data_IF_874262795092
#
_entry.id   IF_874262795092
#
_cell.length_a   1.000
_cell.length_b   1.000
_cell.length_c   1.000
_cell.angle_alpha   90.00
_cell.angle_beta   90.00
_cell.angle_gamma   90.00
#
_symmetry.space_group_name_H-M   'P 1'
#
loop_
_entity.id
_entity.type
_entity.pdbx_description
1 polymer ?
#
# COMPACT_ATOMS: atom_id res chain seq x y z
N UNK A 1 21.14 18.61 -13.88
CA UNK A 1 20.51 19.41 -12.87
C UNK A 1 21.01 19.48 -11.92
N UNK A 2 20.89 20.77 -11.10
CA UNK A 2 21.63 21.61 -10.40
C UNK A 2 21.12 20.85 -9.16
N UNK A 3 22.25 19.83 -8.04
CA UNK A 3 22.18 19.62 -6.85
C UNK A 3 21.74 20.68 -5.70
N UNK A 4 20.63 21.06 -5.28
CA UNK A 4 20.13 21.60 -4.74
C UNK A 4 20.98 21.11 -3.40
N UNK A 5 21.96 21.40 -2.40
CA UNK A 5 22.61 21.42 -1.33
C UNK A 5 21.62 22.33 -0.19
N UNK A 6 20.91 21.82 -0.16
CA UNK A 6 19.98 22.28 1.63
C UNK A 6 20.97 22.25 2.67
N UNK A 7 20.75 23.47 3.49
CA UNK A 7 21.85 23.43 4.54
C UNK A 7 20.79 23.14 5.91
N UNK A 8 21.35 22.46 7.35
CA UNK A 8 20.23 22.56 8.48
C UNK A 8 19.91 23.71 8.55
N UNK A 9 20.64 24.95 8.45
CA UNK A 9 19.84 26.41 8.95
C UNK A 9 18.69 26.56 7.59
N UNK A 10 19.12 25.98 6.58
CA UNK A 10 17.71 26.32 5.51
C UNK A 10 16.30 25.76 5.57
N UNK A 11 16.83 24.09 5.95
CA UNK A 11 15.77 23.83 6.53
C UNK A 11 14.63 24.24 8.05
N UNK A 12 15.41 24.62 9.00
CA UNK A 12 15.28 25.27 10.04
C UNK A 12 14.38 26.44 9.76
N UNK A 13 14.85 27.48 8.89
CA UNK A 13 14.20 28.62 8.12
C UNK A 13 13.06 28.20 7.16
N UNK A 14 12.84 27.23 6.58
CA UNK A 14 11.20 26.50 5.85
C UNK A 14 10.61 26.44 7.01
N UNK A 15 10.98 25.49 7.86
CA UNK A 15 9.86 25.22 8.97
C UNK A 15 9.17 26.33 9.57
N UNK A 16 10.00 27.52 10.40
CA UNK A 16 9.63 28.59 11.09
C UNK A 16 8.90 29.35 10.23
N UNK A 17 9.08 29.48 8.59
CA UNK A 17 8.37 30.13 8.35
C UNK A 17 6.83 29.37 7.49
N UNK A 18 6.97 28.17 7.76
CA UNK A 18 5.47 27.42 7.46
C UNK A 18 4.65 27.31 8.80
N UNK A 19 5.65 27.50 9.92
CA UNK A 19 5.02 27.51 11.75
C UNK A 19 3.84 28.62 11.35
N UNK A 20 5.03 29.78 10.92
CA UNK A 20 4.11 31.51 10.80
C UNK A 20 3.07 31.25 10.12
N UNK A 21 2.81 30.65 9.45
CA UNK A 21 1.61 30.95 8.30
C UNK A 21 0.67 29.78 8.39
N UNK A 22 0.61 28.92 9.64
CA UNK A 22 -0.45 28.24 10.13
C UNK A 22 -1.02 29.02 11.34
N UNK A 23 -0.05 29.92 12.03
CA UNK A 23 -0.93 30.86 13.25
C UNK A 23 -1.64 31.97 12.45
N UNK A 24 -1.52 32.22 11.46
CA UNK A 24 -1.99 33.71 10.49
C UNK A 24 -3.46 32.76 10.27
N UNK A 25 -3.82 31.74 10.60
CA UNK A 25 -5.43 32.11 10.34
C UNK A 25 -5.60 30.97 8.81
N UNK A 26 -4.60 30.50 8.24
CA UNK A 26 -4.65 29.95 7.06
C UNK A 26 -5.28 28.14 7.49
N UNK A 27 -5.92 27.91 7.98
CA UNK A 27 -6.40 26.55 7.95
C UNK A 27 -6.98 25.85 6.82
N UNK A 28 -5.50 25.12 6.65
CA UNK A 28 -5.87 24.30 5.07
C UNK A 28 -7.22 23.55 5.56
N UNK A 29 -8.48 23.96 4.61
CA UNK A 29 -9.54 22.92 4.86
C UNK A 29 -8.99 21.37 4.72
N UNK A 30 -9.59 20.50 6.06
CA UNK A 30 -9.55 19.31 6.64
C UNK A 30 -10.21 18.22 4.66
N UNK A 31 -11.20 18.97 4.29
CA UNK A 31 -11.79 18.77 2.81
C UNK A 31 -10.77 18.34 1.33
N UNK A 32 -9.32 19.04 1.69
CA UNK A 32 -8.27 18.78 0.81
C UNK A 32 -7.49 17.39 1.08
N UNK A 33 -7.52 17.32 2.54
CA UNK A 33 -7.05 15.56 2.83
C UNK A 33 -8.19 14.51 2.23
N UNK A 34 -9.35 15.00 2.59
CA UNK A 34 -10.54 13.91 2.33
C UNK A 34 -10.48 13.88 0.48
N UNK A 35 -10.28 14.57 0.04
CA UNK A 35 -10.45 14.39 -1.54
C UNK A 35 -8.91 14.08 -2.01
N UNK A 36 -7.54 13.50 -1.18
CA UNK A 36 -6.97 12.57 -1.79
C UNK A 36 -7.74 11.19 -1.51
N UNK A 37 -8.65 10.67 -0.73
CA UNK A 37 -8.65 9.13 -0.85
C UNK A 37 -9.90 8.73 -1.76
N UNK A 38 -10.40 9.85 -2.90
CA UNK A 38 -11.14 9.46 -4.12
C UNK A 38 -10.49 10.03 -5.16
N UNK A 39 -10.06 9.71 -5.96
CA UNK A 39 -9.52 9.71 -7.51
C UNK A 39 -10.68 9.41 -8.30
N UNK A 40 -10.81 9.86 -8.93
CA UNK A 40 -11.97 9.73 -9.69
C UNK A 40 -12.07 8.03 -9.96
N UNK A 41 -13.16 7.29 -10.15
CA UNK A 41 -13.98 5.54 -10.03
C UNK A 41 -12.86 5.05 -9.50
N UNK A 42 -12.19 5.42 -8.39
CA UNK A 42 -11.65 4.20 -7.59
C UNK A 42 -12.78 3.46 -6.37
N UNK A 43 -13.32 2.37 -6.06
CA UNK A 43 -13.83 1.72 -5.72
C UNK A 43 -13.24 1.52 -4.26
N UNK A 44 -13.53 1.68 -2.96
CA UNK A 44 -12.51 1.26 -1.91
C UNK A 44 -13.68 0.32 -1.05
N UNK A 45 -13.07 -1.06 -0.97
CA UNK A 45 -13.54 -1.78 -0.07
C UNK A 45 -12.58 -2.25 0.84
N UNK A 46 -13.37 -2.70 2.43
CA UNK A 46 -12.60 -3.24 3.65
C UNK A 46 -12.24 -4.65 3.81
N UNK A 47 -10.98 -4.32 4.10
CA UNK A 47 -10.23 -5.70 4.33
C UNK A 47 -9.61 -5.82 5.60
N UNK A 48 -8.69 -7.34 5.51
CA UNK A 48 -7.68 -7.67 6.60
C UNK A 48 -6.15 -7.98 6.07
N UNK A 49 -5.36 -7.45 6.26
CA UNK A 49 -4.21 -7.68 6.22
C UNK A 49 -3.81 -9.00 6.27
N UNK A 50 -3.10 -9.48 5.21
CA UNK A 50 -2.92 -10.96 5.44
C UNK A 50 -1.26 -11.67 5.64
N UNK A 51 -0.37 -10.16 6.03
CA UNK A 51 0.78 -10.69 6.31
C UNK A 51 1.02 -11.60 7.72
N UNK A 52 0.57 -10.71 8.90
CA UNK A 52 0.82 -11.47 10.22
C UNK A 52 -0.70 -11.44 10.79
N UNK A 53 -0.28 -12.15 12.49
CA UNK A 53 -1.59 -12.07 13.26
C UNK A 53 -2.28 -10.83 13.65
N UNK A 54 -1.27 -9.73 13.36
CA UNK A 54 -1.99 -8.47 14.12
C UNK A 54 -3.25 -8.05 13.56
N UNK A 55 -3.88 -8.12 12.56
CA UNK A 55 -5.36 -8.47 11.77
C UNK A 55 -5.52 -6.97 11.65
N UNK A 56 -4.27 -6.31 10.88
CA UNK A 56 -4.67 -4.91 10.75
C UNK A 56 -5.80 -4.17 9.49
N UNK A 57 -6.78 -3.70 9.55
CA UNK A 57 -7.79 -3.35 8.64
C UNK A 57 -6.90 -2.26 7.82
N UNK A 58 -7.63 -2.87 6.59
CA UNK A 58 -6.88 -2.14 4.86
C UNK A 58 -7.71 -1.67 4.19
N UNK A 59 -7.97 -0.79 3.63
CA UNK A 59 -8.67 -0.51 2.60
C UNK A 59 -8.39 -0.98 1.28
N UNK A 60 -8.93 -1.54 0.39
CA UNK A 60 -8.25 -1.60 -0.86
C UNK A 60 -8.83 -0.98 -2.41
N UNK A 61 -8.28 -0.37 -2.57
CA UNK A 61 -8.91 0.90 -3.77
C UNK A 61 -8.89 -0.01 -4.87
N UNK A 62 -10.08 0.04 -5.97
CA UNK A 62 -9.95 -0.97 -7.18
C UNK A 62 -10.48 0.27 -8.45
N UNK A 63 -9.63 -0.04 -9.41
CA UNK A 63 -10.83 0.46 -10.44
C UNK A 63 -10.19 0.13 -11.89
N UNK A 64 -11.54 -0.32 -12.66
CA UNK A 64 -11.50 -1.29 -14.22
C UNK A 64 -11.01 -2.84 -13.47
N UNK A 65 -11.87 -3.11 -12.44
CA UNK A 65 -11.23 -4.44 -11.92
C UNK A 65 -9.77 -5.00 -11.26
N UNK A 66 -8.97 -4.07 -11.23
CA UNK A 66 -7.17 -3.64 -10.90
C UNK A 66 -7.37 -3.27 -9.37
N UNK A 67 -6.18 -3.21 -8.54
CA UNK A 67 -6.24 -3.21 -7.41
C UNK A 67 -5.36 -2.17 -7.51
N UNK A 68 -5.29 -0.84 -7.15
CA UNK A 68 -4.47 0.50 -7.75
C UNK A 68 -4.05 1.22 -6.57
N UNK A 69 -4.65 0.96 -5.61
CA UNK A 69 -4.26 1.22 -3.74
C UNK A 69 -3.93 0.36 -2.93
N UNK A 70 -3.74 0.40 -1.65
CA UNK A 70 -4.17 0.08 -0.65
C UNK A 70 -3.67 1.08 0.58
N UNK A 71 -4.52 1.00 1.50
CA UNK A 71 -4.24 2.06 2.82
C UNK A 71 -4.62 1.46 4.07
N UNK A 72 -4.46 1.75 5.25
CA UNK A 72 -4.82 1.70 6.73
C UNK A 72 -6.43 1.76 6.52
N UNK A 73 -6.94 0.97 7.33
CA UNK A 73 -8.69 1.31 7.50
C UNK A 73 -8.59 2.19 9.03
N UNK A 74 -8.99 3.69 8.87
CA UNK A 74 -8.85 4.55 9.79
C UNK A 74 -9.96 4.17 10.93
N UNK A 75 -11.14 3.33 10.60
CA UNK A 75 -12.08 2.93 11.58
C UNK A 75 -11.80 1.13 12.15
N UNK A 76 -10.79 0.74 11.73
CA UNK A 76 -10.16 -0.33 12.09
C UNK A 76 -9.43 -0.01 13.50
N UNK A 77 -9.85 -0.43 15.13
CA UNK A 77 -9.08 -0.14 16.16
C UNK A 77 -8.21 -0.95 16.66
N UNK A 78 -7.32 -1.90 15.46
CA UNK A 78 -6.15 -2.34 15.83
C UNK A 78 -5.16 -1.96 15.07
N UNK A 79 -5.44 -0.89 13.99
CA UNK A 79 -4.46 -0.42 13.49
C UNK A 79 -4.59 1.31 13.44
N UNK A 80 -5.68 1.72 13.74
CA UNK A 80 -6.23 3.42 13.19
C UNK A 80 -5.68 4.03 12.33
N UNK A 81 -5.93 3.31 11.21
CA UNK A 81 -5.52 3.92 9.91
C UNK A 81 -3.68 3.90 9.59
N UNK A 82 -3.31 3.13 10.26
CA UNK A 82 -1.81 2.81 10.30
C UNK A 82 -1.17 1.76 9.38
N UNK A 83 -0.72 1.45 8.81
CA UNK A 83 -0.08 0.05 7.89
C UNK A 83 1.33 -0.09 8.15
N UNK A 84 1.70 -1.09 8.30
CA UNK A 84 3.46 -1.34 8.27
C UNK A 84 3.93 -1.12 6.52
N UNK A 85 4.92 -1.53 6.39
CA UNK A 85 5.72 -1.36 4.93
C UNK A 85 5.09 -2.47 4.40
N UNK A 86 4.65 -4.41 4.79
CA UNK A 86 4.22 -4.94 4.03
C UNK A 86 2.52 -4.92 3.67
N UNK A 87 1.83 -4.07 4.54
CA UNK A 87 0.16 -3.62 4.53
C UNK A 87 0.42 -2.63 3.22
N UNK A 88 0.81 -1.76 3.00
CA UNK A 88 1.31 -0.66 1.62
C UNK A 88 1.66 -1.61 0.45
N UNK A 89 2.53 -2.37 0.43
CA UNK A 89 3.18 -2.59 -0.80
C UNK A 89 1.71 -4.65 -0.80
N UNK A 90 0.29 -4.84 0.10
CA UNK A 90 -0.39 -5.76 -0.33
C UNK A 90 -0.97 -5.87 -1.49
N UNK A 91 -0.77 -4.90 -2.58
CA UNK A 91 -1.21 -4.83 -3.63
C UNK A 91 -0.13 -5.44 -4.83
N UNK A 92 0.97 -5.21 -4.80
CA UNK A 92 2.03 -5.84 -5.53
C UNK A 92 1.81 -6.93 -5.91
N UNK A 93 1.41 -8.00 -4.32
CA UNK A 93 1.94 -9.35 -4.70
C UNK A 93 0.36 -9.75 -5.36
N UNK A 94 -0.34 -9.19 -5.90
CA UNK A 94 -1.12 -9.77 -6.95
C UNK A 94 -1.00 -9.56 -8.49
N UNK A 95 0.36 -8.82 -8.51
CA UNK A 95 0.85 -8.46 -9.99
C UNK A 95 2.29 -9.24 -9.99
N UNK A 96 2.80 -9.21 -8.85
CA UNK A 96 4.49 -10.30 -9.21
C UNK A 96 4.11 -11.21 -10.60
N UNK A 97 5.24 -10.67 -11.25
CA UNK A 97 5.63 -12.08 -12.55
C UNK A 97 5.68 -13.55 -12.21
N UNK A 98 6.00 -13.65 -10.82
CA UNK A 98 6.25 -14.70 -9.85
C UNK A 98 5.19 -15.50 -9.26
N UNK A 99 4.41 -14.78 -9.58
CA UNK A 99 2.91 -15.12 -8.76
C UNK A 99 2.31 -16.65 -9.12
N UNK A 100 2.52 -17.06 -8.81
CA UNK A 100 2.03 -18.88 -8.96
C UNK A 100 0.45 -18.68 -9.63
N UNK A 101 -0.15 -18.79 -10.51
CA UNK A 101 -1.59 -18.98 -11.29
C UNK A 101 -1.96 -19.98 -11.65
N UNK A 102 -1.21 -21.28 -11.13
CA UNK A 102 -1.79 -22.60 -11.74
C UNK A 102 -1.32 -23.22 -10.08
N UNK A 103 -1.64 -24.72 -9.85
CA UNK A 103 -1.19 -25.69 -9.15
C UNK A 103 0.01 -26.09 -9.58
N UNK A 104 1.19 -26.18 -8.94
CA UNK A 104 2.24 -26.97 -9.44
C UNK A 104 2.55 -28.15 -8.73
N UNK A 105 2.91 -29.19 -9.18
CA UNK A 105 3.41 -30.16 -8.69
C UNK A 105 4.58 -31.27 -9.20
N UNK A 106 5.32 -31.66 -8.65
CA UNK A 106 6.64 -32.65 -8.76
C UNK A 106 6.13 -33.94 -9.30
N UNK A 107 6.03 -34.54 -10.11
CA UNK A 107 5.37 -35.42 -10.83
C UNK A 107 6.53 -36.89 -11.87
N UNK A 108 6.68 -37.89 -11.61
CA UNK A 108 7.37 -38.31 -12.85
C UNK A 108 6.49 -39.69 -12.76
N UNK A 109 6.18 -40.27 -14.01
CA UNK A 109 5.29 -41.50 -14.11
C UNK A 109 4.11 -41.65 -12.97
N UNK A 110 3.35 -40.26 -12.50
CA UNK A 110 2.14 -40.78 -12.07
C UNK A 110 2.46 -40.45 -10.54
N UNK A 111 3.74 -40.74 -9.96
CA UNK A 111 4.22 -40.40 -8.72
C UNK A 111 4.74 -39.28 -8.13
N UNK A 112 4.52 -38.86 -6.76
CA UNK A 112 5.66 -37.97 -6.94
C UNK A 112 7.09 -38.13 -6.42
N UNK A 113 8.18 -36.98 -6.69
CA UNK A 113 9.00 -37.18 -7.16
C UNK A 113 9.82 -35.77 -6.68
N UNK A 114 10.28 -35.82 -6.05
CA UNK A 114 10.98 -34.56 -5.11
C UNK A 114 12.18 -33.82 -5.97
N UNK A 115 12.76 -34.63 -6.68
CA UNK A 115 14.14 -34.33 -7.40
C UNK A 115 13.72 -33.94 -9.09
N UNK A 116 11.80 -33.67 -8.97
CA UNK A 116 11.69 -33.08 -10.76
C UNK A 116 11.27 -31.76 -10.32
N UNK A 117 11.21 -31.01 -12.08
CA UNK A 117 10.96 -29.88 -12.03
C UNK A 117 9.46 -29.66 -11.86
N UNK A 118 9.03 -28.45 -10.83
CA UNK A 118 7.42 -28.21 -10.76
C UNK A 118 7.31 -27.96 -12.33
N UNK A 119 5.78 -28.80 -12.17
CA UNK A 119 4.86 -28.73 -13.17
C UNK A 119 3.36 -28.36 -13.26
N UNK A 120 3.09 -27.39 -13.93
CA UNK A 120 1.48 -27.15 -13.90
C UNK A 120 0.84 -28.27 -14.44
N UNK A 121 -0.58 -27.89 -13.47
CA UNK A 121 -1.64 -28.77 -13.95
C UNK A 121 -2.69 -28.36 -14.01
N UNK A 122 -3.09 -28.42 -14.99
CA UNK A 122 -4.51 -27.84 -15.68
C UNK A 122 -5.73 -28.16 -14.19
#
# INVERSE_FOLDING_TARGET
MPVIKLTRRDFIKSNAVSAAATTAGMAVPVTVMAQARGGDGVRWDKGVCRYCGTGCGVLVGTKEGRIVATQGDPDCPVNSGLNCVKGYFLAKIQYGKDRLMKPLLRMKDGKFDKNREFTSIS
#
